data_IF_134154269275
#
_entry.id   IF_134154269275
#
_cell.length_a   1.000
_cell.length_b   1.000
_cell.length_c   1.000
_cell.angle_alpha   90.00
_cell.angle_beta   90.00
_cell.angle_gamma   90.00
#
_symmetry.space_group_name_H-M   'P 1'
#
loop_
_entity.id
_entity.type
_entity.pdbx_description
1 polymer ?
#
# COMPACT_ATOMS: atom_id res chain seq x y z
N UNK A 1 -16.52 -16.95 -9.41
CA UNK A 1 -17.52 -16.43 -7.98
C UNK A 1 -16.28 -15.70 -7.28
N UNK A 2 -16.73 -14.42 -6.71
CA UNK A 2 -16.12 -13.35 -6.02
C UNK A 2 -16.25 -14.48 -4.39
N UNK A 3 -14.88 -14.24 -3.96
CA UNK A 3 -14.04 -14.70 -2.91
C UNK A 3 -14.65 -14.36 -1.71
N UNK A 4 -14.79 -14.60 -0.58
CA UNK A 4 -15.12 -13.94 1.02
C UNK A 4 -14.28 -13.33 1.28
N UNK A 5 -14.08 -12.12 1.96
CA UNK A 5 -12.78 -11.31 2.65
C UNK A 5 -12.02 -12.22 3.45
N UNK A 6 -13.20 -12.53 4.69
CA UNK A 6 -12.07 -13.14 5.40
C UNK A 6 -11.47 -14.11 4.88
N UNK A 7 -11.76 -14.86 3.95
CA UNK A 7 -11.13 -16.24 3.35
C UNK A 7 -9.58 -15.65 2.59
N UNK A 8 -10.08 -14.31 1.85
CA UNK A 8 -8.63 -13.72 1.89
C UNK A 8 -7.57 -13.77 2.33
N UNK A 9 -7.97 -12.79 3.59
CA UNK A 9 -7.34 -11.78 4.82
C UNK A 9 -6.44 -13.38 5.13
N UNK A 10 -7.09 -14.30 5.68
CA UNK A 10 -6.40 -15.58 6.45
C UNK A 10 -5.73 -15.93 5.25
N UNK A 11 -5.46 -16.01 3.58
CA UNK A 11 -5.11 -16.94 2.98
C UNK A 11 -3.55 -16.25 2.73
N UNK A 12 -4.13 -14.49 3.07
CA UNK A 12 -2.51 -13.61 3.03
C UNK A 12 -1.66 -13.63 4.42
N UNK A 13 -2.34 -14.16 5.54
CA UNK A 13 -1.62 -14.46 6.66
C UNK A 13 -0.85 -16.20 6.57
N UNK A 14 -1.53 -16.41 5.81
CA UNK A 14 -0.87 -18.41 5.68
C UNK A 14 0.05 -18.36 5.00
N UNK A 15 -0.32 -17.08 3.53
CA UNK A 15 1.12 -17.12 2.67
C UNK A 15 2.28 -16.34 3.37
N UNK A 16 2.03 -15.27 4.12
CA UNK A 16 3.00 -14.85 4.86
C UNK A 16 3.81 -15.72 5.75
N UNK A 17 3.15 -16.20 6.64
CA UNK A 17 4.02 -17.54 7.26
C UNK A 17 4.32 -18.41 6.62
N UNK A 18 3.85 -19.09 5.17
CA UNK A 18 4.98 -20.23 4.46
C UNK A 18 6.28 -19.73 3.82
N UNK A 19 6.00 -18.07 3.78
CA UNK A 19 7.30 -17.21 3.30
C UNK A 19 8.05 -16.54 4.33
N UNK A 20 8.04 -17.51 5.75
CA UNK A 20 8.36 -16.91 6.75
C UNK A 20 8.57 -15.38 7.40
N UNK A 21 7.46 -14.73 6.21
CA UNK A 21 7.44 -13.59 6.79
C UNK A 21 6.59 -12.94 8.16
N UNK A 22 6.81 -12.17 8.85
CA UNK A 22 5.65 -11.71 10.11
C UNK A 22 4.64 -11.21 9.38
N UNK A 23 2.76 -11.47 10.02
CA UNK A 23 1.92 -11.09 9.78
C UNK A 23 1.77 -9.69 8.81
N UNK A 24 1.26 -9.22 8.31
CA UNK A 24 1.19 -8.07 7.86
C UNK A 24 0.09 -6.90 8.66
N UNK A 25 0.47 -6.00 8.83
CA UNK A 25 0.27 -4.87 9.23
C UNK A 25 -1.56 -4.29 8.65
N UNK A 26 -2.42 -3.62 8.96
CA UNK A 26 -3.40 -3.06 8.77
C UNK A 26 -3.41 -2.17 7.31
N UNK A 27 -2.32 -1.80 7.07
CA UNK A 27 -2.06 -0.49 6.02
C UNK A 27 -1.74 -1.44 5.16
N UNK A 28 -0.67 -2.18 5.42
CA UNK A 28 -0.25 -3.07 4.27
C UNK A 28 -0.75 -4.16 3.54
N UNK A 29 -1.64 -5.14 4.84
CA UNK A 29 -2.81 -6.09 4.22
C UNK A 29 -3.98 -5.44 3.22
N UNK A 30 -4.16 -3.64 3.86
CA UNK A 30 -5.47 -3.48 3.01
C UNK A 30 -4.89 -3.36 1.61
N UNK A 31 -3.35 -2.73 1.10
CA UNK A 31 -2.78 -2.41 0.12
C UNK A 31 -2.38 -4.12 -0.71
N UNK A 32 -2.24 -4.89 -0.05
CA UNK A 32 -2.21 -6.29 -0.47
C UNK A 32 -3.24 -6.62 -1.47
N UNK A 33 -3.96 -6.53 -0.42
CA UNK A 33 -6.07 -6.75 -1.12
C UNK A 33 -6.10 -6.26 -2.40
N UNK A 34 -6.31 -4.69 -1.97
CA UNK A 34 -5.92 -3.86 -3.32
C UNK A 34 -4.90 -3.85 -4.53
N UNK A 35 -4.06 -4.61 -4.58
CA UNK A 35 -3.14 -5.14 -5.38
C UNK A 35 -3.79 -6.26 -6.07
N UNK A 36 -4.27 -7.09 -5.11
CA UNK A 36 -4.76 -8.73 -5.53
C UNK A 36 -6.11 -8.68 -6.04
N UNK A 37 -6.67 -7.42 -5.42
CA UNK A 37 -8.15 -7.43 -6.50
C UNK A 37 -7.71 -6.68 -7.99
N UNK A 38 -6.83 -5.57 -8.18
CA UNK A 38 -6.28 -5.13 -9.41
C UNK A 38 -5.63 -6.34 -10.23
N UNK A 39 -4.79 -6.83 -10.17
CA UNK A 39 -4.34 -7.96 -10.41
C UNK A 39 -5.03 -8.85 -11.04
N UNK A 40 -6.09 -9.56 -10.17
CA UNK A 40 -6.79 -10.40 -10.79
C UNK A 40 -7.80 -9.79 -11.88
N UNK A 41 -8.67 -8.69 -11.60
CA UNK A 41 -9.23 -8.03 -12.39
C UNK A 41 -8.86 -7.47 -14.01
N UNK A 42 -7.03 -7.29 -14.09
CA UNK A 42 -6.46 -7.24 -15.18
C UNK A 42 -6.58 -8.62 -15.64
N UNK A 43 -6.56 -10.18 -15.16
CA UNK A 43 -6.37 -11.28 -15.81
C UNK A 43 -7.89 -11.66 -15.98
N UNK A 44 -8.97 -11.04 -15.05
CA UNK A 44 -10.19 -11.74 -15.50
C UNK A 44 -11.02 -11.07 -16.48
N UNK A 45 -10.54 -9.87 -16.95
CA UNK A 45 -11.54 -9.30 -17.72
C UNK A 45 -12.59 -8.11 -16.99
N UNK A 46 -12.23 -7.45 -15.58
CA UNK A 46 -12.69 -7.12 -15.22
C UNK A 46 -13.25 -7.13 -13.65
N UNK A 47 -13.46 -8.67 -13.87
CA UNK A 47 -14.44 -9.34 -13.20
C UNK A 47 -13.87 -9.44 -11.12
N UNK A 48 -14.19 -8.88 -10.38
CA UNK A 48 -13.94 -8.23 -8.86
C UNK A 48 -13.31 -10.12 -8.25
N UNK A 49 -11.87 -9.60 -7.41
CA UNK A 49 -11.73 -10.83 -6.91
C UNK A 49 -12.49 -11.07 -5.20
N UNK A 50 -13.21 -10.04 -4.91
CA UNK A 50 -13.96 -10.20 -3.78
C UNK A 50 -15.18 -9.02 -4.30
N UNK A 51 -15.92 -8.86 -3.09
CA UNK A 51 -17.64 -7.71 -3.21
C UNK A 51 -16.48 -6.65 -2.45
N UNK A 52 -15.60 -5.85 -2.76
CA UNK A 52 -14.98 -4.95 -2.34
C UNK A 52 -15.00 -3.36 -3.11
N UNK A 53 -15.63 -2.23 -2.21
CA UNK A 53 -15.95 -1.00 -2.95
C UNK A 53 -14.84 -0.02 -2.59
N UNK A 54 -13.75 -0.32 -3.67
CA UNK A 54 -12.76 0.53 -3.56
C UNK A 54 -12.86 2.21 -3.63
N UNK A 55 -12.84 2.90 -2.71
CA UNK A 55 -12.73 4.28 -2.71
C UNK A 55 -11.03 4.92 -2.24
N UNK A 56 -10.71 6.13 -2.84
CA UNK A 56 -9.53 6.65 -2.62
C UNK A 56 -9.86 7.78 -1.27
N UNK A 57 -9.21 7.26 -0.29
CA UNK A 57 -9.36 7.73 0.68
C UNK A 57 -8.21 8.38 1.60
N UNK A 58 -7.82 8.83 2.82
CA UNK A 58 -6.82 9.66 3.58
C UNK A 58 -5.77 8.63 3.01
N UNK A 59 -5.04 7.67 3.16
CA UNK A 59 -3.79 6.55 2.86
C UNK A 59 -4.46 5.68 1.45
N UNK A 60 -5.03 6.08 0.69
CA UNK A 60 -4.75 5.80 -0.82
C UNK A 60 -6.14 4.92 -0.34
N UNK A 61 -5.73 3.83 -1.57
CA UNK A 61 -7.27 2.37 -1.47
C UNK A 61 -7.83 2.29 -0.40
N UNK A 62 -8.88 2.19 -0.16
CA UNK A 62 -9.68 1.46 1.17
C UNK A 62 -10.94 1.22 0.45
N UNK A 63 -11.28 -0.02 1.07
CA UNK A 63 -12.73 -0.63 1.48
C UNK A 63 -13.34 -0.48 2.65
N UNK A 64 -14.81 -0.22 2.24
CA UNK A 64 -15.64 -0.16 3.68
C UNK A 64 -15.51 -1.27 4.21
N UNK A 65 -15.69 -2.18 3.79
CA UNK A 65 -16.47 -3.72 3.89
C UNK A 65 -14.91 -4.27 4.79
N UNK A 66 -13.60 -3.21 4.43
CA UNK A 66 -12.35 -4.26 5.73
C UNK A 66 -12.76 -3.49 7.42
N UNK A 67 -13.76 -2.34 7.48
CA UNK A 67 -13.70 -1.87 8.51
C UNK A 67 -14.72 -2.98 9.57
N UNK A 68 -15.56 -3.59 9.67
CA UNK A 68 -15.77 -4.59 10.64
C UNK A 68 -14.32 -5.50 10.91
N UNK A 69 -13.91 -6.24 9.68
CA UNK A 69 -13.01 -7.21 9.72
C UNK A 69 -11.56 -6.41 10.18
N UNK A 70 -11.06 -4.71 10.58
CA UNK A 70 -10.18 -4.68 11.46
C UNK A 70 -10.31 -3.81 12.60
N UNK A 71 -11.58 -3.37 13.43
CA UNK A 71 -12.39 -3.25 14.14
C UNK A 71 -12.69 -4.76 15.06
N UNK A 72 -12.82 -5.72 14.24
CA UNK A 72 -13.36 -6.76 15.27
C UNK A 72 -11.95 -7.28 16.37
N UNK A 73 -12.69 -8.36 17.06
CA UNK A 73 -11.93 -9.10 18.21
C UNK A 73 -10.53 -9.42 17.98
N UNK A 74 -10.16 -10.11 16.87
CA UNK A 74 -9.13 -10.29 16.21
C UNK A 74 -7.54 -9.54 15.69
N UNK A 75 -8.18 -8.42 15.94
CA UNK A 75 -7.49 -7.31 16.03
C UNK A 75 -6.03 -6.86 17.47
N UNK A 76 -5.06 -7.24 17.01
CA UNK A 76 -4.52 -6.85 18.30
C UNK A 76 -3.57 -5.31 18.11
N UNK A 77 -3.59 -4.55 19.16
CA UNK A 77 -3.01 -3.19 19.00
C UNK A 77 -2.10 -3.20 19.44
N UNK A 78 -1.05 -2.30 18.93
CA UNK A 78 0.25 -2.50 19.53
C UNK A 78 0.23 -0.39 19.62
N UNK A 79 0.99 -0.29 20.98
CA UNK A 79 1.22 0.89 20.88
C UNK A 79 2.65 1.39 20.88
N UNK A 80 3.29 2.62 20.41
CA UNK A 80 4.19 2.49 20.35
C UNK A 80 4.65 3.47 20.83
N UNK A 81 6.10 4.44 21.97
CA UNK A 81 6.21 5.44 22.33
C UNK A 81 5.67 6.49 21.65
N UNK A 82 6.14 7.05 20.40
CA UNK A 82 5.64 7.96 19.40
C UNK A 82 3.90 7.95 19.61
N UNK A 83 3.40 7.51 20.73
CA UNK A 83 1.67 7.67 20.25
C UNK A 83 1.06 7.13 19.14
N UNK A 84 1.98 6.25 18.48
CA UNK A 84 1.35 5.47 17.51
C UNK A 84 0.72 4.27 17.48
N UNK A 85 -0.36 3.86 16.79
CA UNK A 85 -1.24 2.70 17.43
C UNK A 85 -1.05 1.58 15.92
N UNK A 86 -0.32 0.60 15.87
CA UNK A 86 -0.50 -0.51 14.80
C UNK A 86 -1.32 -1.53 15.04
N UNK A 87 -2.30 -1.63 14.09
CA UNK A 87 -3.35 -2.74 14.30
C UNK A 87 -2.53 -4.12 13.29
N UNK A 88 -3.24 -4.97 13.91
CA UNK A 88 -3.00 -6.28 12.75
C UNK A 88 -3.74 -7.19 13.37
N UNK A 89 -4.06 -7.98 12.29
CA UNK A 89 -4.90 -9.17 12.34
C UNK A 89 -4.15 -10.43 13.03
N UNK A 90 -4.89 -11.29 13.87
CA UNK A 90 -3.71 -12.35 14.46
C UNK A 90 -5.01 -13.36 14.17
N UNK A 91 -4.40 -14.36 13.60
CA UNK A 91 -5.14 -15.76 13.69
C UNK A 91 -4.55 -17.35 14.44
N UNK A 92 -5.33 -17.71 15.17
CA UNK A 92 -4.66 -19.00 15.19
C UNK A 92 -3.40 -20.27 14.09
N UNK A 93 -2.71 -20.75 14.73
CA UNK A 93 -1.51 -21.47 13.96
C UNK A 93 -2.64 -22.32 13.36
N UNK A 94 -3.55 -23.02 13.41
CA UNK A 94 -4.78 -24.08 12.74
C UNK A 94 -5.77 -23.30 11.95
N UNK A 95 -5.87 -22.35 12.10
CA UNK A 95 -6.82 -21.48 10.91
C UNK A 95 -6.03 -21.57 9.37
N UNK A 96 -4.91 -21.69 9.96
CA UNK A 96 -3.96 -21.10 8.87
C UNK A 96 -2.90 -22.24 8.42
N UNK A 97 -3.67 -23.21 8.00
CA UNK A 97 -3.21 -24.94 7.76
C UNK A 97 -3.35 -24.83 6.97
N UNK A 98 -4.83 -24.84 6.36
CA UNK A 98 -4.87 -25.34 5.19
C UNK A 98 -5.47 -24.02 4.16
N UNK A 99 -5.62 -24.24 2.54
CA UNK A 99 -6.07 -22.94 1.85
C UNK A 99 -7.23 -22.97 1.71
N UNK A 100 -7.81 -21.91 2.27
CA UNK A 100 -9.73 -22.21 2.00
C UNK A 100 -9.82 -21.36 0.76
N UNK A 101 -9.33 -21.10 -0.63
CA UNK A 101 -9.17 -20.09 -1.45
C UNK A 101 -8.41 -20.93 -2.46
N UNK A 102 -8.93 -20.88 -4.30
CA UNK A 102 -8.54 -21.65 -5.37
C UNK A 102 -6.95 -21.68 -5.01
N UNK A 103 -6.26 -22.56 -5.65
CA UNK A 103 -5.33 -22.55 -5.64
C UNK A 103 -4.49 -21.25 -6.68
N UNK A 104 -5.00 -21.22 -7.50
CA UNK A 104 -4.69 -19.64 -8.84
C UNK A 104 -5.02 -18.29 -7.56
N UNK A 105 -5.36 -18.50 -6.82
CA UNK A 105 -5.11 -16.85 -5.65
C UNK A 105 -4.44 -17.32 -4.60
N UNK A 106 -4.18 -18.81 -4.33
CA UNK A 106 -2.73 -18.67 -3.51
C UNK A 106 -1.42 -17.84 -4.33
N UNK A 107 -1.58 -18.91 -5.42
CA UNK A 107 -0.17 -18.38 -6.09
C UNK A 107 -0.10 -16.54 -6.21
N UNK A 108 -1.50 -16.32 -6.98
CA UNK A 108 -1.35 -14.86 -6.88
C UNK A 108 -0.64 -14.20 -5.55
N UNK A 109 -1.59 -14.38 -4.46
CA UNK A 109 -0.74 -13.90 -3.10
C UNK A 109 0.11 -14.47 -3.00
N UNK A 110 0.74 -15.38 -3.08
CA UNK A 110 2.37 -15.67 -2.68
C UNK A 110 3.19 -14.97 -3.02
N UNK A 111 2.90 -14.54 -4.71
CA UNK A 111 3.42 -13.75 -6.17
C UNK A 111 3.80 -12.10 -5.44
N UNK A 112 2.43 -11.57 -5.01
CA UNK A 112 2.20 -10.90 -4.21
C UNK A 112 3.10 -10.40 -2.42
N UNK A 113 2.77 -10.90 -1.66
CA UNK A 113 3.46 -11.08 -0.76
C UNK A 113 5.42 -11.15 -0.77
N UNK A 114 5.54 -11.96 -2.26
CA UNK A 114 7.13 -12.22 -2.35
C UNK A 114 7.48 -10.36 -2.88
N UNK A 115 6.75 -10.30 -3.47
CA UNK A 115 6.83 -8.58 -4.03
C UNK A 115 7.15 -7.30 -3.05
N UNK A 116 5.97 -7.57 -1.54
CA UNK A 116 5.87 -6.58 -1.11
C UNK A 116 5.27 -6.84 0.52
N UNK A 117 5.69 -8.27 0.59
CA UNK A 117 5.82 -8.95 2.08
C UNK A 117 6.25 -7.84 3.16
N UNK A 118 7.50 -7.81 3.07
CA UNK A 118 8.67 -7.02 3.66
C UNK A 118 9.47 -6.21 3.08
N UNK A 119 8.17 -5.20 1.49
CA UNK A 119 9.30 -4.11 1.18
C UNK A 119 9.24 -2.81 2.45
N UNK A 120 9.72 -2.09 2.21
CA UNK A 120 9.36 -1.03 2.78
C UNK A 120 8.08 -0.50 1.97
N UNK A 121 7.30 -0.32 3.46
CA UNK A 121 6.21 0.47 3.50
C UNK A 121 5.81 2.00 2.64
N UNK A 122 6.66 2.57 2.35
CA UNK A 122 6.47 3.99 1.53
C UNK A 122 6.84 3.06 0.18
N UNK A 123 7.50 2.74 -0.38
CA UNK A 123 7.73 1.81 -1.48
C UNK A 123 6.32 1.33 -1.58
N UNK A 124 5.59 0.81 -1.28
CA UNK A 124 4.35 -0.15 -1.39
C UNK A 124 3.20 0.87 -1.49
N UNK A 125 3.45 1.93 -0.86
CA UNK A 125 2.41 2.80 -0.88
C UNK A 125 2.63 3.95 -2.29
N UNK A 126 3.77 4.26 -2.57
CA UNK A 126 4.22 5.00 -3.70
C UNK A 126 4.06 4.19 -4.89
N UNK A 127 4.41 2.67 -4.87
CA UNK A 127 3.44 1.63 -5.99
C UNK A 127 2.15 2.04 -6.16
N UNK A 128 1.37 1.98 -4.95
CA UNK A 128 -0.17 2.14 -5.15
C UNK A 128 -0.77 3.19 -5.96
N UNK A 129 0.05 4.35 -5.29
CA UNK A 129 -0.39 6.15 -5.55
C UNK A 129 -0.37 5.92 -6.77
N UNK A 130 1.05 5.77 -7.21
CA UNK A 130 1.49 6.68 -9.00
C UNK A 130 1.69 5.52 -10.22
N UNK A 131 1.69 4.08 -9.38
CA UNK A 131 2.03 3.16 -10.54
C UNK A 131 0.80 2.32 -10.98
N UNK A 132 -0.58 2.59 -10.14
CA UNK A 132 -1.52 1.60 -10.28
C UNK A 132 -2.80 2.70 -11.20
N UNK A 133 -3.20 2.08 -12.23
CA UNK A 133 -4.28 3.30 -13.49
C UNK A 133 -5.70 4.01 -11.92
N UNK A 134 -6.52 2.53 -11.36
CA UNK A 134 -7.44 3.10 -10.94
C UNK A 134 -6.80 4.96 -10.05
N UNK A 135 -5.34 4.65 -8.87
CA UNK A 135 -5.48 5.39 -8.12
C UNK A 135 -4.53 7.02 -9.57
N UNK A 136 -3.80 6.54 -9.97
CA UNK A 136 -3.70 7.56 -11.00
C UNK A 136 -4.38 8.71 -11.41
N UNK A 137 -5.85 8.63 -11.33
CA UNK A 137 -6.79 8.92 -12.15
C UNK A 137 -7.93 9.59 -10.93
N UNK A 138 -7.82 8.88 -9.76
CA UNK A 138 -9.20 9.43 -8.96
C UNK A 138 -8.82 10.70 -8.24
N UNK A 139 -9.46 11.15 -7.34
CA UNK A 139 -9.75 12.04 -6.44
C UNK A 139 -10.13 11.65 -5.43
N UNK A 140 -9.60 11.97 -4.50
CA UNK A 140 -9.66 11.89 -2.70
C UNK A 140 -11.22 11.96 -2.69
N UNK A 141 -11.91 10.63 -1.74
CA UNK A 141 -13.24 10.65 -1.78
C UNK A 141 -13.77 9.82 -3.03
N UNK A 142 -13.36 9.65 -4.10
CA UNK A 142 -14.11 9.38 -5.06
C UNK A 142 -13.86 7.40 -5.12
N UNK A 143 -14.88 6.51 -6.13
CA UNK A 143 -14.98 5.28 -5.99
C UNK A 143 -13.71 5.30 -7.28
N UNK A 144 -13.20 4.25 -7.22
CA UNK A 144 -11.65 3.74 -7.82
C UNK A 144 -12.47 3.13 -9.14
N UNK A 145 -12.09 3.75 -10.83
CA UNK A 145 -12.58 3.09 -11.36
C UNK A 145 -11.46 2.14 -12.19
N UNK A 146 -11.86 1.01 -12.30
CA UNK A 146 -11.24 -0.47 -12.81
C UNK A 146 -11.54 -0.44 -14.24
N UNK A 147 -12.57 0.07 -15.18
CA UNK A 147 -13.04 -0.16 -16.28
C UNK A 147 -11.55 0.21 -17.47
N UNK A 148 -10.62 0.99 -17.11
CA UNK A 148 -9.26 1.28 -17.91
C UNK A 148 -8.55 0.69 -17.06
N UNK A 149 -8.54 -0.73 -16.95
CA UNK A 149 -7.36 -1.63 -16.25
C UNK A 149 -6.35 -1.67 -17.83
N UNK A 150 -5.04 -1.51 -18.02
CA UNK A 150 -4.23 -1.57 -18.46
C UNK A 150 -4.05 -3.40 -18.69
N UNK A 151 -4.31 -4.12 -20.07
CA UNK A 151 -4.00 -5.72 -19.79
C UNK A 151 -2.67 -6.19 -19.35
N UNK A 152 -2.08 -6.77 -18.52
CA UNK A 152 -1.08 -6.81 -18.48
C UNK A 152 -0.08 -7.32 -19.62
N UNK A 153 0.79 -6.40 -19.64
CA UNK A 153 1.95 -6.84 -21.04
C UNK A 153 2.39 -7.82 -20.29
N UNK A 154 2.69 -9.01 -20.93
CA UNK A 154 3.57 -10.29 -20.81
C UNK A 154 4.96 -10.37 -20.36
N UNK A 155 4.98 -9.31 -19.61
CA UNK A 155 6.68 -8.77 -19.22
C UNK A 155 6.01 -8.71 -17.48
N UNK A 156 7.09 -9.65 -17.17
CA UNK A 156 7.05 -9.68 -15.48
C UNK A 156 7.01 -7.68 -14.76
N UNK A 157 6.52 -7.93 -13.81
CA UNK A 157 6.65 -6.22 -13.29
C UNK A 157 7.99 -5.84 -13.19
N UNK A 158 7.91 -4.95 -13.47
CA UNK A 158 9.12 -4.06 -13.09
C UNK A 158 10.09 -4.32 -12.35
N UNK A 159 11.30 -4.94 -12.15
CA UNK A 159 11.95 -5.26 -11.22
C UNK A 159 12.69 -3.65 -10.84
N UNK A 160 12.05 -3.53 -9.90
CA UNK A 160 12.32 -1.60 -9.53
C UNK A 160 13.71 -1.95 -8.75
N UNK A 161 14.78 -1.21 -9.66
CA UNK A 161 16.26 -1.64 -9.99
C UNK A 161 16.54 -0.89 -8.35
N UNK A 162 16.40 -1.63 -7.05
CA UNK A 162 16.92 -1.05 -5.95
C UNK A 162 18.74 0.00 -6.15
N UNK A 163 19.28 -0.44 -7.18
CA UNK A 163 20.63 0.29 -7.39
C UNK A 163 19.85 1.72 -8.12
N UNK A 164 18.85 1.88 -8.76
CA UNK A 164 18.64 3.40 -9.15
C UNK A 164 17.62 4.06 -8.13
N UNK A 165 16.86 2.91 -6.96
CA UNK A 165 16.24 4.10 -6.46
C UNK A 165 17.30 4.19 -5.21
N UNK A 166 18.84 3.76 -4.84
CA UNK A 166 19.11 4.03 -3.96
C UNK A 166 19.79 5.27 -4.46
N UNK A 167 21.02 5.24 -5.84
CA UNK A 167 21.10 6.23 -6.39
C UNK A 167 20.01 7.73 -6.60
N UNK A 168 18.97 7.47 -6.78
CA UNK A 168 18.50 8.49 -7.06
C UNK A 168 18.13 8.93 -5.57
N UNK A 169 17.82 8.28 -4.47
CA UNK A 169 17.43 8.99 -2.86
C UNK A 169 19.23 9.61 -2.48
N UNK A 170 20.22 9.30 -3.24
CA UNK A 170 21.64 9.49 -2.55
C UNK A 170 21.42 10.84 -3.72
N UNK A 171 21.27 11.05 -5.09
CA UNK A 171 21.55 12.12 -4.83
C UNK A 171 20.48 13.39 -4.76
N UNK A 172 18.87 12.95 -4.18
CA UNK A 172 17.92 13.56 -3.49
C UNK A 172 18.46 14.34 -2.09
N UNK A 173 19.03 13.46 -1.47
CA UNK A 173 20.13 13.62 0.01
C UNK A 173 20.95 14.94 -0.14
N UNK A 174 21.31 14.80 -1.32
CA UNK A 174 22.59 15.44 -1.20
C UNK A 174 22.06 17.19 -1.92
N UNK A 175 20.81 17.24 -3.07
CA UNK A 175 20.32 18.05 -3.44
C UNK A 175 19.59 18.95 -2.10
N UNK A 176 19.54 17.86 -1.27
CA UNK A 176 18.47 18.37 -0.13
C UNK A 176 19.66 19.11 1.04
N UNK A 177 20.97 18.03 0.75
CA UNK A 177 22.00 18.89 1.88
C UNK A 177 22.86 20.51 1.26
N UNK A 178 22.79 20.24 -0.02
CA UNK A 178 23.06 21.80 -0.74
C UNK A 178 22.04 22.94 -0.83
N UNK A 179 20.47 22.45 -0.61
CA UNK A 179 19.49 23.27 -0.27
C UNK A 179 19.77 23.47 1.30
N UNK A 180 19.91 22.86 2.21
CA UNK A 180 20.06 23.54 3.86
C UNK A 180 21.47 24.27 4.04
N UNK A 181 22.32 24.70 3.42
CA UNK A 181 23.57 24.88 2.89
C UNK A 181 23.51 26.35 2.63
N UNK A 182 22.51 26.64 1.93
CA UNK A 182 22.30 27.74 0.81
C UNK A 182 21.23 28.84 1.72
N UNK A 183 20.25 28.26 2.35
CA UNK A 183 19.05 28.46 3.21
C UNK A 183 19.19 29.12 4.66
N UNK A 184 20.69 28.75 5.03
CA UNK A 184 20.84 29.52 6.35
C UNK A 184 20.25 28.97 7.70
N UNK A 185 19.80 27.71 7.79
CA UNK A 185 19.25 27.09 8.96
C UNK A 185 17.95 27.46 9.39
N UNK A 186 17.16 28.24 8.42
CA UNK A 186 15.67 28.21 8.88
C UNK A 186 14.92 27.07 9.63
N UNK A 187 14.52 26.76 10.55
CA UNK A 187 14.04 26.13 11.33
C UNK A 187 12.45 25.73 11.43
N UNK A 188 12.51 25.06 9.68
CA UNK A 188 10.75 24.93 9.92
C UNK A 188 10.91 23.47 10.60
N UNK A 189 9.15 24.13 11.33
CA UNK A 189 8.79 22.93 12.25
C UNK A 189 8.25 21.26 12.19
N UNK A 190 8.17 21.08 10.82
CA UNK A 190 7.91 20.29 9.79
C UNK A 190 8.94 19.92 8.68
N UNK A 191 9.50 18.70 8.43
CA UNK A 191 10.17 18.49 7.65
C UNK A 191 9.83 17.17 7.04
N UNK A 192 9.37 16.85 5.69
CA UNK A 192 9.05 15.75 4.89
C UNK A 192 9.80 14.41 5.69
N UNK A 193 9.60 13.69 6.58
CA UNK A 193 10.70 12.50 6.81
C UNK A 193 10.31 11.52 5.46
N UNK A 194 11.11 10.81 4.77
CA UNK A 194 10.89 9.51 3.76
C UNK A 194 9.82 9.42 2.90
N UNK A 195 9.10 10.53 2.06
CA UNK A 195 8.51 10.35 1.18
C UNK A 195 6.71 10.46 1.57
N UNK A 196 6.70 11.93 2.73
CA UNK A 196 5.18 12.93 3.06
C UNK A 196 4.82 13.05 2.24
N UNK A 197 3.27 12.36 1.27
CA UNK A 197 2.36 12.80 0.81
C UNK A 197 1.74 14.02 0.94
N UNK A 198 1.85 14.98 0.07
CA UNK A 198 0.91 15.91 0.47
C UNK A 198 -0.05 15.77 -0.71
N UNK A 199 -1.36 16.59 -1.11
CA UNK A 199 -2.43 16.63 -1.82
C UNK A 199 -2.43 18.40 -2.70
N UNK A 200 -1.93 18.23 -3.74
CA UNK A 200 -2.06 19.09 -4.56
C UNK A 200 -3.40 20.03 -4.38
N UNK A 201 -3.76 21.12 -4.74
CA UNK A 201 -4.50 21.96 -5.08
C UNK A 201 -6.65 21.44 -5.60
N UNK A 202 -5.97 20.14 -6.73
CA UNK A 202 -6.73 19.34 -7.38
C UNK A 202 -6.81 17.82 -6.52
N UNK A 203 -6.83 17.68 -5.10
CA UNK A 203 -6.84 16.73 -4.55
C UNK A 203 -6.14 15.55 -5.17
N UNK A 204 -4.75 15.72 -5.87
CA UNK A 204 -4.32 14.52 -6.05
C UNK A 204 -3.02 14.12 -5.51
N UNK A 205 -2.73 13.25 -5.30
CA UNK A 205 -0.96 12.53 -4.19
C UNK A 205 0.15 13.25 -5.05
N UNK A 206 0.70 14.30 -3.96
CA UNK A 206 2.30 14.66 -4.68
C UNK A 206 3.30 13.91 -3.96
N UNK A 207 3.90 13.94 -4.38
CA UNK A 207 5.24 12.98 -3.92
C UNK A 207 6.44 14.45 -3.63
N UNK A 208 6.82 15.24 -1.94
CA UNK A 208 7.24 15.84 -1.99
C UNK A 208 8.92 15.06 -1.78
N UNK A 209 9.84 15.74 -2.22
CA UNK A 209 11.04 15.74 -2.25
C UNK A 209 11.66 14.94 -0.50
N UNK A 210 12.49 13.96 -0.22
CA UNK A 210 12.85 14.20 1.21
C UNK A 210 13.31 15.19 1.77
N UNK A 211 13.17 15.64 2.87
CA UNK A 211 13.53 17.01 3.13
C UNK A 211 12.76 18.29 3.21
N UNK A 212 11.81 18.25 2.25
CA UNK A 212 11.12 19.43 1.43
C UNK A 212 9.79 19.76 2.91
N UNK A 213 9.96 21.26 2.82
CA UNK A 213 9.25 21.65 4.23
C UNK A 213 7.86 21.37 3.42
N UNK A 214 6.77 20.92 4.49
CA UNK A 214 4.97 21.21 4.31
C UNK A 214 4.47 22.46 4.77
N UNK A 215 4.16 22.99 3.73
CA UNK A 215 3.22 24.28 3.75
C UNK A 215 1.81 23.53 3.88
N UNK A 216 1.26 23.93 4.95
CA UNK A 216 -0.40 23.86 4.77
C UNK A 216 -1.27 25.05 5.29
N UNK A 217 -2.27 25.13 3.66
CA UNK A 217 -2.73 26.24 3.31
C UNK A 217 -3.74 26.29 4.41
N UNK A 218 -3.59 28.01 4.79
CA UNK A 218 -4.53 28.08 5.94
C UNK A 218 -4.63 28.21 7.21
N UNK A 219 -3.51 28.22 7.90
CA UNK A 219 -2.97 28.12 9.50
C UNK A 219 -2.46 29.86 9.31
#
# INVERSE_FOLDING_TARGET
MPVELPLLVKEIHRQARLQGMAPPGATRLVKLLYLADLEWRRQHGGAPLAQLTWRFLHFGPYACELADLLGGPEVEKTEFETGKVAHRLVFAPEELENPQVPEEICGLLARLLKSWGDADLNMLLDFVYFETEPMERARRGELLDFSQLRQPARAAPPRVDQQRLKALRARLAERVRDLKLRTGGLQSPLIAHDGARVWDEEDRPVKLPIGAPIEFPGV
#
